data_IF_107571424419
#
_entry.id   IF_107571424419
#
_cell.length_a   1.000
_cell.length_b   1.000
_cell.length_c   1.000
_cell.angle_alpha   90.00
_cell.angle_beta   90.00
_cell.angle_gamma   90.00
#
_symmetry.space_group_name_H-M   'P 1'
#
loop_
_entity.id
_entity.type
_entity.pdbx_description
1 polymer ?
#
# COMPACT_ATOMS: atom_id res chain seq x y z
N UNK A 1 25.97 12.38 51.65
CA UNK A 1 24.37 11.33 51.14
C UNK A 1 24.28 11.93 49.95
N UNK A 2 24.60 12.32 49.23
CA UNK A 2 24.13 12.99 47.58
C UNK A 2 24.40 11.87 46.61
N UNK A 3 25.39 11.20 46.53
CA UNK A 3 25.46 9.75 45.35
C UNK A 3 24.22 8.98 45.34
N UNK A 4 24.00 8.28 46.57
CA UNK A 4 22.75 7.61 46.18
C UNK A 4 21.26 7.78 45.62
N UNK A 5 21.22 9.25 45.82
CA UNK A 5 20.09 9.88 45.41
C UNK A 5 20.37 10.14 43.78
N UNK A 6 21.03 10.53 43.87
CA UNK A 6 21.84 10.66 41.90
C UNK A 6 21.76 9.61 41.42
N UNK A 7 21.83 8.21 41.68
CA UNK A 7 21.95 6.90 41.06
C UNK A 7 20.22 6.25 41.36
N UNK A 8 19.62 6.64 42.07
CA UNK A 8 18.36 6.80 42.29
C UNK A 8 17.33 6.89 41.11
N UNK A 9 17.75 8.67 40.73
CA UNK A 9 17.40 8.87 40.10
C UNK A 9 17.66 8.54 38.20
N UNK A 10 18.93 8.57 37.77
CA UNK A 10 19.65 8.08 36.81
C UNK A 10 18.50 6.48 36.19
N UNK A 11 18.57 5.69 37.69
CA UNK A 11 17.58 3.98 36.98
C UNK A 11 16.54 4.19 36.83
N UNK A 12 15.64 5.22 37.76
CA UNK A 12 14.12 5.22 37.02
C UNK A 12 14.12 6.14 35.74
N UNK A 13 14.85 7.05 35.51
CA UNK A 13 14.75 7.37 33.95
C UNK A 13 14.63 6.71 32.97
N UNK A 14 15.83 5.33 33.24
CA UNK A 14 16.23 4.82 32.65
C UNK A 14 14.95 3.50 32.23
N UNK A 15 14.42 2.86 33.33
CA UNK A 15 13.54 2.45 33.27
C UNK A 15 12.46 2.86 32.82
N UNK A 16 11.62 3.79 33.13
CA UNK A 16 10.65 4.75 32.52
C UNK A 16 11.03 4.75 30.76
N UNK A 17 12.13 4.97 30.30
CA UNK A 17 12.54 5.28 29.27
C UNK A 17 12.08 3.59 28.37
N UNK A 18 12.59 2.70 28.81
CA UNK A 18 12.65 1.29 28.48
C UNK A 18 11.29 1.15 28.49
N UNK A 19 10.48 1.13 29.82
CA UNK A 19 8.75 1.27 29.22
C UNK A 19 8.39 1.85 28.37
N UNK A 20 8.57 3.23 28.01
CA UNK A 20 7.91 4.04 27.27
C UNK A 20 8.23 3.25 25.74
N UNK A 21 9.71 3.02 25.80
CA UNK A 21 9.87 2.11 24.20
C UNK A 21 9.23 0.61 24.24
N UNK A 22 8.72 -0.22 25.35
CA UNK A 22 8.02 -1.33 24.82
C UNK A 22 6.72 -1.23 24.81
N UNK A 23 5.95 -0.23 25.77
CA UNK A 23 5.04 -0.16 25.30
C UNK A 23 4.25 1.08 24.59
N UNK A 24 5.27 1.55 24.04
CA UNK A 24 4.64 2.64 22.53
C UNK A 24 3.53 3.14 22.80
N UNK A 25 2.80 3.88 23.99
CA UNK A 25 1.40 4.37 24.01
C UNK A 25 1.11 5.32 23.25
N UNK A 26 1.89 5.79 22.49
CA UNK A 26 1.77 7.05 21.44
C UNK A 26 1.07 5.74 20.11
N UNK A 27 1.45 5.07 19.81
CA UNK A 27 0.67 3.79 19.00
C UNK A 27 -0.37 3.05 19.26
N UNK A 28 -1.17 3.91 20.50
CA UNK A 28 -2.65 3.80 20.95
C UNK A 28 -3.51 4.98 20.73
N UNK A 29 -2.61 6.19 20.25
CA UNK A 29 -3.41 7.55 20.37
C UNK A 29 -3.13 8.23 18.75
N UNK A 30 -1.90 7.68 18.22
CA UNK A 30 -2.05 8.38 17.05
C UNK A 30 -2.63 7.78 16.01
N UNK A 31 -3.23 8.68 15.74
CA UNK A 31 -3.96 8.09 14.07
C UNK A 31 -2.99 7.82 12.92
N UNK A 32 -2.84 7.40 12.32
CA UNK A 32 -2.20 6.82 11.57
C UNK A 32 -2.21 7.09 9.54
N UNK A 33 -3.05 7.88 8.84
CA UNK A 33 -3.69 7.63 7.51
C UNK A 33 -2.40 7.34 6.73
N UNK A 34 -2.40 6.33 5.82
CA UNK A 34 -2.07 5.99 4.76
C UNK A 34 -2.38 5.64 3.52
N UNK A 35 -2.29 6.48 2.24
CA UNK A 35 -3.21 6.52 0.71
C UNK A 35 -2.05 5.62 -0.19
N UNK A 36 -1.79 5.08 0.25
CA UNK A 36 -1.11 3.91 -1.14
C UNK A 36 -1.93 4.06 -2.38
N UNK A 37 -1.30 4.37 -3.61
CA UNK A 37 -1.94 3.91 -5.26
C UNK A 37 -2.14 2.54 -5.53
N UNK A 38 -2.91 1.82 -6.38
CA UNK A 38 -2.99 0.75 -6.69
C UNK A 38 -1.75 0.72 -7.53
N UNK A 39 -1.23 -0.03 -7.40
CA UNK A 39 0.44 -0.44 -8.09
C UNK A 39 -0.40 -1.03 -9.68
N UNK A 40 -0.35 0.21 -10.50
CA UNK A 40 -0.98 -0.45 -12.12
C UNK A 40 0.67 -0.16 -12.53
N UNK A 41 1.07 -1.58 -13.50
CA UNK A 41 2.39 -1.44 -14.80
C UNK A 41 2.86 -0.59 -15.01
N UNK A 42 3.47 0.70 -14.43
CA UNK A 42 4.66 1.41 -14.24
C UNK A 42 5.49 0.99 -15.68
N UNK A 43 4.97 1.54 -16.82
CA UNK A 43 6.08 0.71 -17.49
C UNK A 43 7.07 2.22 -17.74
N UNK A 44 8.23 1.73 -17.17
CA UNK A 44 9.79 2.61 -16.87
C UNK A 44 9.87 3.92 -17.91
N UNK A 45 9.12 4.99 -17.59
CA UNK A 45 9.74 6.46 -17.54
C UNK A 45 10.60 6.96 -17.18
N UNK A 46 11.48 6.38 -16.23
CA UNK A 46 12.52 6.70 -15.51
C UNK A 46 14.26 6.64 -15.96
N UNK A 47 13.71 6.29 -17.17
CA UNK A 47 15.63 6.33 -17.94
C UNK A 47 16.02 7.34 -18.93
N UNK A 48 15.30 8.63 -18.51
CA UNK A 48 15.50 9.72 -19.90
C UNK A 48 15.58 11.33 -18.83
N UNK A 49 15.70 11.11 -17.69
CA UNK A 49 16.56 12.17 -17.19
C UNK A 49 17.98 11.98 -16.05
N UNK A 50 18.51 12.14 -16.89
CA UNK A 50 20.11 12.84 -16.65
C UNK A 50 20.99 12.60 -17.66
N UNK A 51 21.64 13.54 -18.28
CA UNK A 51 22.35 14.06 -19.04
C UNK A 51 22.81 15.45 -18.46
N UNK A 52 23.66 15.34 -17.89
CA UNK A 52 24.57 16.55 -17.06
C UNK A 52 25.15 17.48 -18.55
N UNK A 53 24.84 18.38 -18.47
CA UNK A 53 25.88 19.50 -18.90
C UNK A 53 27.00 19.58 -20.13
N UNK A 54 26.79 20.71 -21.22
CA UNK A 54 27.85 21.40 -21.27
C UNK A 54 27.46 22.89 -21.29
N UNK A 55 28.30 23.68 -20.89
CA UNK A 55 28.32 24.94 -20.84
C UNK A 55 28.28 26.07 -22.42
N UNK A 56 27.67 27.04 -22.31
CA UNK A 56 28.35 28.31 -22.53
C UNK A 56 29.05 28.54 -24.07
N UNK A 57 28.76 29.31 -25.17
CA UNK A 57 29.57 30.38 -25.51
C UNK A 57 29.05 31.71 -25.97
N UNK A 58 28.91 32.70 -25.70
CA UNK A 58 28.17 33.99 -26.19
C UNK A 58 28.35 34.37 -27.53
N UNK A 59 27.96 34.97 -28.40
CA UNK A 59 28.17 36.29 -29.17
C UNK A 59 27.85 36.09 -30.34
N UNK A 60 26.89 37.07 -30.77
CA UNK A 60 26.76 38.52 -31.30
C UNK A 60 26.40 38.41 -32.98
N UNK A 61 25.56 38.90 -32.86
CA UNK A 61 25.52 39.94 -34.35
C UNK A 61 25.28 39.88 -35.82
N UNK A 62 24.08 40.35 -35.83
CA UNK A 62 23.65 41.17 -36.95
C UNK A 62 23.07 40.69 -38.12
N UNK A 63 21.99 40.76 -38.78
CA UNK A 63 21.64 41.25 -40.37
C UNK A 63 20.69 40.52 -40.92
N UNK A 64 19.43 41.18 -41.20
CA UNK A 64 19.04 41.02 -42.28
C UNK A 64 19.23 41.48 -43.40
N UNK A 65 18.33 41.36 -44.30
CA UNK A 65 17.25 41.28 -44.84
C UNK A 65 16.89 39.88 -46.12
N UNK A 66 15.69 40.01 -46.51
CA UNK A 66 14.79 39.96 -47.72
C UNK A 66 14.70 38.94 -48.83
N UNK A 67 13.35 38.47 -48.99
CA UNK A 67 13.12 38.25 -50.59
C UNK A 67 12.99 36.23 -50.54
N UNK A 68 12.01 36.10 -50.80
CA UNK A 68 10.86 35.98 -51.60
C UNK A 68 11.02 33.92 -52.19
N UNK A 69 9.56 33.65 -51.78
CA UNK A 69 8.65 32.59 -53.16
C UNK A 69 9.17 31.50 -53.44
N UNK A 70 8.26 30.95 -53.38
CA UNK A 70 7.52 29.88 -54.25
C UNK A 70 7.98 28.06 -54.29
N UNK A 71 6.50 27.63 -54.22
CA UNK A 71 6.15 26.59 -54.59
C UNK A 71 6.35 25.29 -53.76
N UNK A 72 4.80 24.93 -52.92
CA UNK A 72 4.47 23.50 -52.84
C UNK A 72 4.65 23.14 -54.07
N UNK A 73 5.05 21.60 -53.82
CA UNK A 73 4.35 20.40 -53.52
C UNK A 73 4.81 19.39 -52.91
N UNK A 74 3.60 18.22 -52.85
CA UNK A 74 3.72 16.85 -52.78
C UNK A 74 3.97 16.50 -51.33
N UNK A 75 2.84 15.63 -50.83
CA UNK A 75 2.33 14.82 -50.44
C UNK A 75 3.13 13.76 -50.45
N UNK A 76 3.88 13.45 -49.22
CA UNK A 76 4.52 12.19 -48.55
C UNK A 76 3.60 11.52 -46.92
N UNK A 77 2.86 11.06 -47.57
CA UNK A 77 2.15 9.74 -46.54
C UNK A 77 2.85 9.23 -45.64
N UNK A 78 3.27 9.81 -44.37
CA UNK A 78 3.64 8.99 -43.33
C UNK A 78 2.56 7.77 -43.10
N UNK A 79 3.42 6.58 -43.18
CA UNK A 79 2.38 5.58 -42.04
C UNK A 79 2.86 5.69 -40.64
N UNK A 80 1.70 6.15 -40.50
CA UNK A 80 1.46 5.89 -38.79
C UNK A 80 1.66 4.86 -38.63
N UNK A 81 3.05 4.67 -37.84
CA UNK A 81 3.09 3.70 -37.24
C UNK A 81 2.59 3.92 -35.76
N UNK A 82 1.02 2.99 -36.33
CA UNK A 82 0.51 2.55 -34.84
C UNK A 82 1.30 1.92 -33.77
N UNK A 83 1.57 3.07 -33.15
CA UNK A 83 2.56 2.29 -31.91
C UNK A 83 1.16 2.06 -31.60
N UNK A 84 1.38 0.40 -31.08
CA UNK A 84 0.25 -0.52 -30.35
C UNK A 84 0.92 -0.46 -29.34
N UNK A 85 -0.19 0.59 -28.33
CA UNK A 85 0.13 0.61 -26.65
C UNK A 85 -0.11 -0.77 -26.63
N UNK A 86 0.98 -1.48 -26.02
CA UNK A 86 0.79 -2.41 -25.62
C UNK A 86 0.44 -2.62 -24.24
N UNK A 87 -1.06 -2.43 -24.16
CA UNK A 87 -1.97 -1.67 -23.02
C UNK A 87 -1.06 -2.61 -21.36
N UNK A 88 -0.92 -1.84 -20.64
CA UNK A 88 -0.53 -2.32 -19.27
C UNK A 88 -2.13 -2.45 -18.95
N UNK A 89 -2.29 -4.19 -18.83
CA UNK A 89 -4.03 -4.79 -18.55
C UNK A 89 -3.98 -4.33 -16.84
N UNK A 90 -5.23 -3.72 -17.01
CA UNK A 90 -5.54 -3.08 -15.75
C UNK A 90 -5.73 -4.16 -14.55
N UNK A 91 -5.18 -3.79 -13.65
CA UNK A 91 -5.39 -4.83 -12.34
C UNK A 91 -6.97 -6.08 -12.35
N UNK A 92 -6.52 -7.05 -12.47
CA UNK A 92 -7.76 -7.99 -12.77
C UNK A 92 -8.41 -8.28 -10.93
N UNK A 93 -9.85 -7.83 -10.97
CA UNK A 93 -10.03 -8.00 -9.10
C UNK A 93 -10.84 -9.49 -9.43
N UNK A 94 -9.97 -10.01 -8.06
CA UNK A 94 -10.44 -11.54 -7.99
C UNK A 94 -11.49 -11.77 -7.02
N UNK A 95 -11.86 -11.20 -5.90
CA UNK A 95 -12.39 -10.82 -4.74
C UNK A 95 -12.94 -9.67 -4.08
N UNK A 96 -13.46 -9.86 -3.10
CA UNK A 96 -13.77 -8.53 -2.60
C UNK A 96 -14.99 -8.78 -1.80
N UNK A 97 -14.70 -7.83 -0.47
CA UNK A 97 -15.60 -7.51 0.61
C UNK A 97 -15.53 -6.49 1.04
N UNK A 98 -16.49 -6.03 2.40
CA UNK A 98 -16.66 -5.21 3.19
C UNK A 98 -16.48 -5.59 4.75
N UNK A 99 -15.98 -4.63 5.30
CA UNK A 99 -15.35 -5.10 6.79
C UNK A 99 -16.80 -4.68 7.70
N UNK A 100 -16.60 -5.58 8.33
CA UNK A 100 -17.64 -5.40 9.83
C UNK A 100 -16.83 -5.51 10.81
N UNK A 101 -17.46 -4.78 11.93
CA UNK A 101 -16.71 -4.70 13.78
C UNK A 101 -17.08 -5.96 14.21
N UNK A 102 -15.77 -6.07 14.84
CA UNK A 102 -16.00 -7.12 15.85
C UNK A 102 -15.95 -6.19 17.33
N UNK A 103 -14.65 -6.51 17.61
CA UNK A 103 -14.03 -5.88 19.12
C UNK A 103 -13.99 -4.85 18.94
N UNK A 104 -13.66 -4.25 17.90
CA UNK A 104 -13.17 -2.64 17.54
C UNK A 104 -14.08 -2.17 16.30
N UNK A 105 -14.68 -1.25 16.35
CA UNK A 105 -15.20 -0.52 15.02
C UNK A 105 -14.06 -0.28 13.89
N UNK A 106 -14.44 -1.30 13.16
CA UNK A 106 -13.83 -1.54 11.67
C UNK A 106 -14.82 -1.19 10.32
N UNK A 107 -13.88 -0.43 9.61
CA UNK A 107 -14.78 -0.01 7.81
C UNK A 107 -14.11 -0.51 7.17
N UNK A 108 -14.68 -0.33 5.99
CA UNK A 108 -13.70 -0.05 4.48
C UNK A 108 -13.96 -1.55 3.81
N UNK A 109 -13.58 -1.10 2.48
CA UNK A 109 -13.17 -2.61 1.42
C UNK A 109 -12.53 -2.98 1.44
N UNK A 110 -12.22 -3.98 1.36
CA UNK A 110 -10.95 -5.11 0.50
C UNK A 110 -11.26 -5.93 -0.75
N UNK A 111 -10.15 -5.53 -1.36
CA UNK A 111 -10.00 -6.03 -2.67
C UNK A 111 -8.89 -6.89 -2.88
N UNK A 112 -9.07 -7.86 -3.52
CA UNK A 112 -8.32 -8.70 -4.17
C UNK A 112 -7.96 -8.64 -5.40
N UNK A 113 -6.78 -8.22 -5.81
CA UNK A 113 -6.40 -8.14 -7.21
C UNK A 113 -5.20 -9.11 -7.66
N UNK A 114 -5.29 -9.54 -9.57
CA UNK A 114 -4.35 -9.89 -9.69
C UNK A 114 -3.40 -8.93 -10.95
N UNK A 115 -2.46 -8.38 -10.88
CA UNK A 115 -1.56 -8.01 -11.23
C UNK A 115 -1.13 -7.96 -12.68
N UNK A 116 -0.66 -7.38 -13.34
CA UNK A 116 -0.06 -7.78 -14.70
C UNK A 116 1.13 -8.89 -14.75
N UNK A 117 1.76 -8.56 -13.56
CA UNK A 117 2.92 -9.44 -13.63
C UNK A 117 2.92 -10.67 -13.06
N UNK A 118 1.23 -11.06 -13.02
CA UNK A 118 0.71 -12.13 -12.01
C UNK A 118 0.74 -12.24 -10.32
N UNK A 119 1.26 -11.59 -9.74
CA UNK A 119 1.50 -11.14 -8.33
C UNK A 119 0.29 -10.92 -7.76
N UNK A 120 -0.59 -11.36 -7.00
CA UNK A 120 -1.61 -11.27 -6.15
C UNK A 120 -1.56 -10.21 -5.12
N UNK A 121 -2.67 -8.99 -5.05
CA UNK A 121 -2.59 -7.80 -4.17
C UNK A 121 -3.65 -7.76 -3.27
N UNK A 122 -4.08 -7.99 -1.81
CA UNK A 122 -4.61 -7.50 -1.26
C UNK A 122 -4.76 -6.05 -1.03
N UNK A 123 -5.98 -4.73 -1.19
CA UNK A 123 -6.10 -3.77 -1.17
C UNK A 123 -6.84 -3.00 0.18
N UNK A 124 -6.73 -2.47 1.18
CA UNK A 124 -7.96 -1.81 1.92
C UNK A 124 -8.16 -0.82 1.54
N UNK A 125 -9.51 -0.60 1.17
CA UNK A 125 -10.31 1.05 0.92
C UNK A 125 -11.06 2.02 1.99
N UNK A 126 -10.60 3.02 2.04
CA UNK A 126 -11.55 4.04 2.82
C UNK A 126 -11.55 2.77 3.82
N UNK A 127 -10.33 2.87 4.35
CA UNK A 127 -10.66 1.86 5.74
C UNK A 127 -10.17 2.53 6.77
N UNK A 128 -11.09 2.18 7.70
CA UNK A 128 -10.52 2.62 9.23
C UNK A 128 -10.80 1.55 10.31
N UNK A 129 -9.36 1.34 11.38
CA UNK A 129 -10.45 1.03 12.37
C UNK A 129 -9.14 1.46 13.55
N UNK A 130 -9.45 1.15 14.52
CA UNK A 130 -8.99 1.42 16.14
C UNK A 130 -7.19 1.15 16.07
N UNK A 131 -6.99 1.97 16.63
CA UNK A 131 -5.17 1.81 16.67
C UNK A 131 -4.99 0.24 17.68
N UNK A 132 -4.09 0.21 17.83
CA UNK A 132 -3.23 -1.25 18.73
C UNK A 132 -1.91 -1.70 18.43
N UNK A 133 -1.30 -1.99 19.23
CA UNK A 133 -0.10 -1.97 19.83
C UNK A 133 0.36 -2.95 18.63
N UNK A 134 0.09 -4.04 18.29
CA UNK A 134 0.59 -4.87 16.93
C UNK A 134 -0.57 -5.44 16.35
N UNK A 135 -1.13 -4.47 15.45
CA UNK A 135 -2.19 -4.59 14.46
C UNK A 135 -1.71 -5.86 13.35
N UNK A 136 -2.30 -6.25 12.59
CA UNK A 136 -1.99 -7.28 11.79
C UNK A 136 -2.89 -7.48 10.41
N UNK A 137 -2.76 -7.75 9.40
CA UNK A 137 -3.95 -8.21 8.14
C UNK A 137 -3.69 -9.76 8.11
N UNK A 138 -4.48 -10.55 8.45
CA UNK A 138 -4.84 -11.46 8.74
C UNK A 138 -5.28 -12.40 7.10
N UNK A 139 -5.24 -13.54 6.00
CA UNK A 139 -5.94 -14.03 5.20
C UNK A 139 -6.69 -15.21 6.00
N UNK A 140 -7.49 -15.79 6.15
CA UNK A 140 -8.38 -16.51 7.27
C UNK A 140 -8.58 -17.54 6.20
N UNK A 141 -8.92 -18.79 6.53
CA UNK A 141 -9.14 -20.41 5.87
C UNK A 141 -10.38 -20.69 6.33
N UNK A 142 -11.50 -19.43 6.39
CA UNK A 142 -13.00 -19.57 6.70
C UNK A 142 -13.63 -18.48 5.90
N UNK A 143 -15.04 -18.88 5.38
CA UNK A 143 -16.04 -18.10 4.94
C UNK A 143 -15.96 -16.97 5.69
N UNK A 144 -15.80 -16.65 6.92
CA UNK A 144 -16.02 -15.35 7.65
C UNK A 144 -15.28 -15.54 9.04
N UNK A 145 -15.09 -14.60 9.84
CA UNK A 145 -14.37 -14.17 11.15
C UNK A 145 -15.17 -13.76 12.24
N UNK A 146 -16.05 -14.69 12.99
CA UNK A 146 -16.87 -13.49 13.71
C UNK A 146 -16.18 -13.68 15.26
N UNK A 147 -15.16 -13.87 15.36
CA UNK A 147 -14.88 -14.05 16.50
C UNK A 147 -13.29 -14.34 16.56
N UNK A 148 -12.54 -14.64 17.93
CA UNK A 148 -11.12 -14.47 18.47
C UNK A 148 -10.71 -16.17 17.95
N UNK A 149 -11.82 -17.48 18.12
CA UNK A 149 -11.70 -18.36 17.86
C UNK A 149 -11.85 -19.17 16.36
N UNK A 150 -12.74 -18.25 15.73
CA UNK A 150 -12.41 -18.50 14.31
C UNK A 150 -11.32 -18.52 13.30
N UNK A 151 -10.71 -17.49 14.08
CA UNK A 151 -9.76 -17.37 12.90
C UNK A 151 -8.29 -18.37 13.31
N UNK A 152 -8.04 -18.40 14.92
CA UNK A 152 -7.04 -19.95 15.20
C UNK A 152 -7.02 -21.29 14.46
N UNK A 153 -8.83 -21.49 14.47
CA UNK A 153 -9.13 -22.63 14.46
C UNK A 153 -9.13 -23.28 13.13
N UNK A 154 -9.94 -22.29 12.01
CA UNK A 154 -9.92 -22.05 10.58
C UNK A 154 -7.77 -22.18 9.92
N UNK A 155 -6.98 -21.37 10.71
CA UNK A 155 -5.65 -20.96 10.13
C UNK A 155 -6.10 -19.72 9.29
N UNK A 156 -4.50 -19.28 9.14
CA UNK A 156 -4.15 -17.99 8.66
C UNK A 156 -2.79 -17.76 8.50
N UNK A 157 -2.92 -16.89 6.80
CA UNK A 157 -1.27 -16.19 6.50
C UNK A 157 -1.05 -14.48 7.20
N UNK A 158 -0.34 -14.65 7.79
CA UNK A 158 0.02 -13.19 8.41
C UNK A 158 0.81 -12.18 6.96
N UNK A 159 -0.10 -11.66 6.84
CA UNK A 159 0.35 -10.20 5.44
C UNK A 159 0.83 -9.26 6.19
N UNK A 160 0.94 -8.95 7.06
CA UNK A 160 1.84 -8.16 7.41
C UNK A 160 1.26 -7.10 8.52
N UNK A 161 2.19 -6.56 9.60
CA UNK A 161 1.57 -4.92 10.37
C UNK A 161 0.85 -4.21 9.15
N UNK A 162 -0.09 -4.17 10.24
CA UNK A 162 -0.87 -2.75 9.56
C UNK A 162 -0.60 -1.48 9.29
N UNK A 163 -0.52 -0.92 8.70
CA UNK A 163 0.39 -0.03 7.84
C UNK A 163 0.30 1.78 8.95
N UNK A 164 -1.64 1.73 8.54
CA UNK A 164 -1.68 2.58 9.72
C UNK A 164 -3.37 2.82 9.63
N UNK A 165 -4.01 3.33 10.46
CA UNK A 165 -5.10 2.79 11.16
C UNK A 165 -6.59 3.25 10.46
N UNK A 166 -6.01 4.20 9.21
CA UNK A 166 -7.11 4.71 8.69
C UNK A 166 -6.40 5.12 6.82
N UNK A 167 -6.92 4.90 6.12
CA UNK A 167 -6.68 4.86 4.37
C UNK A 167 -6.51 3.95 3.43
N UNK A 168 -6.05 3.95 2.47
CA UNK A 168 -5.85 3.08 1.66
C UNK A 168 -4.43 2.36 1.95
N UNK A 169 -4.67 0.68 1.72
CA UNK A 169 -3.14 0.08 1.86
C UNK A 169 -2.99 -1.21 1.18
N UNK A 170 -2.30 -1.52 0.72
CA UNK A 170 -1.44 -2.47 -0.49
C UNK A 170 -1.09 -3.86 0.31
N UNK A 171 -1.24 -4.91 0.30
CA UNK A 171 -0.51 -6.29 1.10
C UNK A 171 -0.56 -6.97 -0.13
N UNK A 172 0.75 -7.46 -0.28
CA UNK A 172 1.49 -9.18 -1.31
C UNK A 172 0.81 -9.81 -0.96
N UNK A 173 -0.23 -11.13 -1.49
CA UNK A 173 -0.20 -12.30 -1.14
C UNK A 173 0.30 -12.98 -1.97
N UNK A 174 1.46 -13.91 -0.22
CA UNK A 174 2.10 -15.19 -1.28
C UNK A 174 1.56 -16.20 -2.58
N UNK A 175 2.66 -16.50 -3.07
CA UNK A 175 2.34 -17.00 -4.44
C UNK A 175 2.01 -18.61 -3.94
N UNK A 176 1.14 -19.09 -4.83
CA UNK A 176 0.59 -20.31 -4.64
C UNK A 176 -0.06 -20.05 -3.38
N UNK A 177 -0.58 -19.38 -3.08
CA UNK A 177 -1.51 -19.26 -2.07
C UNK A 177 -3.01 -19.91 -2.21
N UNK A 178 -3.50 -20.89 -1.80
CA UNK A 178 -4.93 -20.85 -2.46
C UNK A 178 -5.97 -20.00 -1.50
N UNK A 179 -6.39 -18.90 -2.70
CA UNK A 179 -8.02 -18.15 -2.67
C UNK A 179 -9.39 -18.85 -2.08
N UNK A 180 -9.36 -19.99 -2.72
CA UNK A 180 -10.74 -20.74 -2.35
C UNK A 180 -10.86 -21.15 -1.28
N UNK A 181 -9.67 -21.40 -0.46
CA UNK A 181 -9.62 -21.71 0.77
C UNK A 181 -9.66 -20.31 1.71
N UNK A 182 -8.81 -19.14 1.67
CA UNK A 182 -8.57 -17.92 2.28
C UNK A 182 -9.66 -17.54 1.68
N UNK A 183 -11.00 -17.32 2.47
CA UNK A 183 -11.94 -16.68 1.96
C UNK A 183 -12.41 -15.43 3.07
N UNK A 184 -11.47 -14.68 3.99
CA UNK A 184 -11.79 -14.05 4.83
C UNK A 184 -10.65 -13.22 5.19
N UNK A 185 -10.50 -11.76 5.70
CA UNK A 185 -9.61 -11.14 6.21
C UNK A 185 -9.59 -10.44 7.47
N UNK A 186 -9.23 -10.51 8.19
CA UNK A 186 -8.93 -10.49 9.77
C UNK A 186 -7.86 -9.22 9.84
N UNK A 187 -8.76 -7.94 11.09
CA UNK A 187 -8.03 -7.39 11.42
C UNK A 187 -7.31 -7.52 12.52
N UNK A 188 -6.17 -8.10 12.88
CA UNK A 188 -5.94 -8.48 14.29
C UNK A 188 -5.15 -8.06 14.78
N UNK A 189 -5.14 -7.87 16.35
CA UNK A 189 -4.11 -7.30 17.38
C UNK A 189 -3.36 -8.76 17.84
N UNK A 190 -2.26 -9.10 17.31
CA UNK A 190 -1.13 -10.00 17.98
C UNK A 190 -1.40 -9.87 19.39
N UNK A 191 -0.74 -8.87 19.97
CA UNK A 191 -0.57 -8.49 21.54
C UNK A 191 -1.41 -8.98 22.38
N UNK A 192 -2.61 -8.96 21.91
CA UNK A 192 -3.84 -9.09 22.83
C UNK A 192 -4.88 -10.27 22.41
N UNK A 193 -4.25 -10.95 21.04
CA UNK A 193 -5.07 -11.82 20.37
C UNK A 193 -6.26 -11.63 20.19
N UNK A 194 -7.01 -10.16 19.76
CA UNK A 194 -8.30 -9.76 19.96
C UNK A 194 -8.55 -9.21 17.87
N UNK A 195 -9.74 -9.81 17.73
CA UNK A 195 -9.93 -9.50 16.02
C UNK A 195 -10.86 -8.85 16.24
N UNK A 196 -9.79 -7.40 15.33
CA UNK A 196 -10.75 -5.70 15.83
C UNK A 196 -12.09 -6.01 14.17
N UNK A 197 -12.15 -6.27 13.60
CA UNK A 197 -13.24 -6.40 12.42
C UNK A 197 -12.71 -7.47 11.34
N UNK A 198 -13.41 -8.23 10.92
CA UNK A 198 -13.19 -9.07 9.73
C UNK A 198 -14.04 -8.78 8.51
N UNK A 199 -13.92 -9.27 6.83
CA UNK A 199 -14.44 -8.90 6.25
C UNK A 199 -14.29 -10.34 5.10
N UNK A 200 -15.92 -10.85 4.46
CA UNK A 200 -15.74 -12.12 3.88
C UNK A 200 -15.34 -11.51 2.38
N UNK A 201 -14.82 -12.35 1.86
CA UNK A 201 -14.52 -12.55 0.54
C UNK A 201 -15.39 -13.08 -0.41
N UNK A 202 -15.73 -12.46 -0.91
CA UNK A 202 -16.92 -13.30 -2.42
C UNK A 202 -16.03 -12.62 -3.50
N UNK A 203 -16.33 -14.40 -4.66
CA UNK A 203 -15.69 -13.53 -5.65
C UNK A 203 -16.13 -12.90 -6.53
N UNK A 204 -15.15 -12.21 -7.82
CA UNK A 204 -15.69 -10.93 -8.32
C UNK A 204 -16.53 -11.68 -9.50
N UNK A 205 -18.05 -11.26 -9.39
CA UNK A 205 -19.01 -12.44 -10.61
C UNK A 205 -19.87 -13.30 -10.08
N UNK A 206 -19.97 -13.11 -8.76
CA UNK A 206 -20.80 -14.16 -8.00
C UNK A 206 -21.88 -13.18 -7.71
#
# INVERSE_FOLDING_TARGET
MTTRRSMLIGTAGVAGAVLWYLFRPEALIVDRTVNEPLPVAEHSMSAMAESPGMAQSTSAMADSPAMAQDSAPAMAEHPAMAHAAMGAEDPEKLAGGRFHSNAHETRGLVTVFRLADGRRLLRLTEFATSNGPDVRVYLVAAADVQDEGAAKEAGFVDLGALKGNIGDQNYDIPAGLDLTRYRAVSIWCRRFSVNFGAAPLAEAGS
#
